data_IF_500861628385
#
_entry.id   IF_500861628385
#
_cell.length_a   1.000
_cell.length_b   1.000
_cell.length_c   1.000
_cell.angle_alpha   90.00
_cell.angle_beta   90.00
_cell.angle_gamma   90.00
#
_symmetry.space_group_name_H-M   'P 1'
#
loop_
_entity.id
_entity.type
_entity.pdbx_description
1 polymer ?
#
# COMPACT_ATOMS: atom_id res chain seq x y z
N UNK A 1 59.17 11.50 -36.91
CA UNK A 1 57.71 12.48 -37.10
C UNK A 1 57.51 12.59 -35.90
N UNK A 2 57.17 13.63 -34.57
CA UNK A 2 56.03 13.60 -33.93
C UNK A 2 54.93 14.16 -34.56
N UNK A 3 53.72 13.79 -33.87
CA UNK A 3 52.73 14.35 -33.79
C UNK A 3 52.17 14.68 -32.65
N UNK A 4 52.42 16.54 -32.84
CA UNK A 4 51.72 17.45 -31.43
C UNK A 4 50.07 17.06 -31.33
N UNK A 5 50.11 17.25 -29.80
CA UNK A 5 48.63 16.77 -29.26
C UNK A 5 48.11 18.12 -29.22
N UNK A 6 46.98 18.60 -29.52
CA UNK A 6 46.36 20.13 -28.96
C UNK A 6 46.23 20.43 -28.10
N UNK A 7 46.66 21.57 -27.44
CA UNK A 7 46.51 21.80 -26.41
C UNK A 7 45.24 22.33 -25.63
N UNK A 8 44.53 22.50 -26.75
CA UNK A 8 42.86 22.64 -26.14
C UNK A 8 41.84 21.85 -25.40
N UNK A 9 42.44 20.46 -25.83
CA UNK A 9 42.06 19.46 -24.63
C UNK A 9 41.60 19.72 -23.17
N UNK A 10 43.47 19.75 -22.74
CA UNK A 10 43.66 19.88 -21.48
C UNK A 10 43.16 21.12 -20.72
N UNK A 11 42.71 21.98 -21.28
CA UNK A 11 42.25 23.18 -20.60
C UNK A 11 40.52 22.81 -19.95
N UNK A 12 39.69 21.81 -21.41
CA UNK A 12 38.54 21.67 -20.69
C UNK A 12 38.01 20.83 -19.23
N UNK A 13 38.98 19.89 -19.14
CA UNK A 13 39.18 19.21 -17.92
C UNK A 13 39.43 19.52 -16.99
N UNK A 14 40.32 20.65 -16.41
CA UNK A 14 40.34 21.04 -15.24
C UNK A 14 39.08 21.89 -15.04
N UNK A 15 38.39 22.97 -15.58
CA UNK A 15 37.61 23.96 -15.06
C UNK A 15 36.31 23.13 -14.95
N UNK A 16 35.81 21.40 -15.16
CA UNK A 16 35.23 20.46 -15.10
C UNK A 16 35.34 19.98 -13.56
N UNK A 17 36.47 19.75 -13.39
CA UNK A 17 37.21 19.12 -12.08
C UNK A 17 36.91 20.11 -10.85
N UNK A 18 36.99 21.56 -11.48
CA UNK A 18 37.14 22.37 -10.36
C UNK A 18 35.55 23.01 -9.96
N UNK A 19 34.76 23.32 -10.76
CA UNK A 19 33.31 23.07 -10.64
C UNK A 19 32.53 21.95 -9.84
N UNK A 20 33.50 20.78 -9.99
CA UNK A 20 32.83 19.53 -9.56
C UNK A 20 33.10 19.51 -7.53
N UNK A 21 34.15 19.85 -7.75
CA UNK A 21 34.73 19.97 -6.45
C UNK A 21 33.98 20.86 -5.47
N UNK A 22 34.14 22.06 -5.59
CA UNK A 22 32.93 23.14 -5.63
C UNK A 22 32.03 22.89 -5.02
N UNK A 23 31.26 22.07 -5.76
CA UNK A 23 29.94 21.60 -5.84
C UNK A 23 29.56 20.61 -4.62
N UNK A 24 30.74 19.95 -4.48
CA UNK A 24 30.10 18.61 -4.00
C UNK A 24 30.85 19.08 -2.21
N UNK A 25 31.84 20.11 -1.98
CA UNK A 25 32.12 20.75 -0.54
C UNK A 25 31.27 21.86 -0.34
N UNK A 26 30.56 22.53 -1.08
CA UNK A 26 29.22 23.14 -0.76
C UNK A 26 27.94 22.00 -0.20
N UNK A 27 27.93 20.98 -1.26
CA UNK A 27 26.64 20.14 -0.50
C UNK A 27 26.88 19.57 1.03
N UNK A 28 28.71 18.97 0.99
CA UNK A 28 28.70 18.31 2.38
C UNK A 28 28.79 19.46 3.41
N UNK A 29 28.99 21.01 3.15
CA UNK A 29 28.99 21.81 4.10
C UNK A 29 27.83 21.98 4.55
N UNK A 30 26.95 22.30 3.35
CA UNK A 30 25.22 22.72 4.20
C UNK A 30 24.91 20.99 4.96
N UNK A 31 24.98 19.82 4.19
CA UNK A 31 24.97 18.46 5.27
C UNK A 31 25.29 18.62 6.38
N UNK A 32 26.54 19.07 6.91
CA UNK A 32 27.01 19.47 8.37
C UNK A 32 26.58 20.20 8.97
N UNK A 33 26.22 21.70 8.27
CA UNK A 33 25.44 22.36 8.52
C UNK A 33 24.00 22.18 9.43
N UNK A 34 23.61 21.63 8.53
CA UNK A 34 22.14 21.06 8.96
C UNK A 34 21.87 20.00 9.91
N UNK A 35 23.59 19.04 10.21
CA UNK A 35 23.23 17.93 11.20
C UNK A 35 23.88 18.70 12.46
N UNK A 36 24.75 20.11 12.50
CA UNK A 36 24.82 20.60 13.73
C UNK A 36 23.73 21.51 13.61
N UNK A 37 23.24 21.92 13.31
CA UNK A 37 22.05 22.80 13.52
C UNK A 37 20.86 22.04 14.23
N UNK A 38 20.74 20.77 13.81
CA UNK A 38 19.59 20.02 14.39
C UNK A 38 20.73 19.40 15.74
N UNK A 39 21.63 18.98 15.79
CA UNK A 39 22.57 18.70 17.66
C UNK A 39 22.41 20.13 18.34
N UNK A 40 23.00 21.29 17.95
CA UNK A 40 22.75 22.52 18.51
C UNK A 40 21.32 23.00 18.83
N UNK A 41 20.50 22.67 18.59
CA UNK A 41 19.18 22.24 19.33
C UNK A 41 19.72 21.59 20.94
N UNK A 42 19.52 22.26 21.99
CA UNK A 42 19.50 22.22 23.27
C UNK A 42 17.69 21.89 23.46
N UNK A 43 17.26 21.20 24.11
CA UNK A 43 15.66 21.70 24.41
C UNK A 43 15.55 22.24 25.28
N UNK A 44 14.96 23.33 24.60
CA UNK A 44 14.28 24.04 25.49
C UNK A 44 12.88 23.08 26.97
N UNK A 45 13.80 23.25 27.75
CA UNK A 45 12.75 22.64 28.82
C UNK A 45 11.96 24.19 29.46
N UNK A 46 11.31 24.35 28.49
CA UNK A 46 9.63 25.48 28.77
C UNK A 46 8.61 24.57 28.34
N UNK A 47 8.17 24.64 29.23
CA UNK A 47 6.37 24.57 29.06
C UNK A 47 5.40 25.19 28.18
N UNK A 48 4.29 24.43 27.26
CA UNK A 48 3.73 25.52 26.27
C UNK A 48 4.18 26.25 24.69
N UNK A 49 4.68 24.92 24.02
CA UNK A 49 4.74 25.37 22.35
C UNK A 49 4.20 24.02 21.61
N UNK A 50 4.28 24.12 20.30
CA UNK A 50 3.10 23.06 19.88
C UNK A 50 4.18 21.57 19.15
N UNK A 51 4.02 21.04 19.80
CA UNK A 51 4.08 19.49 19.76
C UNK A 51 4.85 19.35 18.34
N UNK A 52 6.29 19.47 18.16
CA UNK A 52 7.22 18.89 16.91
C UNK A 52 6.59 17.71 16.29
N UNK A 53 6.69 17.09 15.31
CA UNK A 53 6.12 15.47 15.36
C UNK A 53 7.61 14.53 15.54
N UNK A 54 8.43 14.98 15.28
CA UNK A 54 9.89 14.35 16.12
C UNK A 54 9.74 13.90 17.91
N UNK A 55 9.06 14.76 18.30
CA UNK A 55 8.92 14.70 20.13
C UNK A 55 7.75 13.45 20.14
N UNK A 56 6.66 13.57 18.92
CA UNK A 56 5.93 12.91 19.05
C UNK A 56 5.51 11.28 18.83
N UNK A 57 7.41 10.86 17.80
CA UNK A 57 7.81 9.76 17.43
C UNK A 57 8.94 9.57 18.12
N UNK A 58 9.60 10.13 18.88
CA UNK A 58 10.02 9.40 20.21
C UNK A 58 9.64 9.22 21.59
N UNK A 59 8.54 9.91 21.48
CA UNK A 59 7.51 9.63 22.83
C UNK A 59 6.79 8.50 22.85
N UNK A 60 6.50 7.80 21.16
CA UNK A 60 5.72 6.64 20.43
C UNK A 60 5.98 5.97 21.47
N UNK A 61 8.04 5.92 21.12
CA UNK A 61 8.76 4.24 21.57
C UNK A 61 9.35 3.85 22.50
N UNK A 62 9.06 5.40 23.29
CA UNK A 62 8.84 5.00 25.31
C UNK A 62 7.57 4.65 26.02
N UNK A 63 6.46 4.62 25.14
CA UNK A 63 5.21 4.76 25.70
C UNK A 63 4.06 3.56 24.61
N UNK A 64 4.89 2.63 24.36
CA UNK A 64 4.51 1.20 24.21
C UNK A 64 3.75 0.25 24.93
N UNK A 65 3.17 1.07 25.76
CA UNK A 65 1.50 0.59 26.68
C UNK A 65 0.87 -0.01 25.61
N UNK A 66 0.44 -1.31 25.36
CA UNK A 66 -1.04 -1.74 24.78
C UNK A 66 -1.62 -0.84 25.47
N UNK A 67 -2.60 -0.07 24.52
CA UNK A 67 -3.57 0.26 24.87
C UNK A 67 -4.98 -0.38 25.12
N UNK A 68 -5.03 -1.68 24.68
CA UNK A 68 -6.02 -2.23 24.40
C UNK A 68 -6.70 -1.77 23.43
N UNK A 69 -6.82 -1.09 22.71
CA UNK A 69 -7.70 -0.23 21.50
C UNK A 69 -7.78 -1.33 20.80
N UNK A 70 -7.18 -1.90 19.65
CA UNK A 70 -7.34 -2.34 18.59
C UNK A 70 -7.85 -4.05 18.93
N UNK A 71 -7.78 -4.42 20.52
CA UNK A 71 -8.38 -5.52 20.61
C UNK A 71 -10.09 -5.32 20.76
N UNK A 72 -10.14 -4.05 21.89
CA UNK A 72 -11.76 -3.35 22.10
C UNK A 72 -12.40 -3.53 20.48
N UNK A 73 -11.73 -3.09 19.55
CA UNK A 73 -12.27 -2.94 18.19
C UNK A 73 -12.74 -4.55 17.89
N UNK A 74 -12.02 -5.44 17.99
CA UNK A 74 -12.34 -6.72 17.41
C UNK A 74 -13.23 -7.13 17.95
N UNK A 75 -13.09 -7.13 19.13
CA UNK A 75 -14.25 -7.88 20.26
C UNK A 75 -15.72 -6.95 20.00
N UNK A 76 -15.55 -5.75 19.92
CA UNK A 76 -17.10 -4.93 19.41
C UNK A 76 -17.65 -5.28 18.18
N UNK A 77 -16.37 -5.76 16.87
CA UNK A 77 -16.91 -5.78 15.97
C UNK A 77 -17.55 -7.59 15.75
N UNK A 78 -17.24 -8.62 16.75
CA UNK A 78 -17.77 -9.64 16.81
C UNK A 78 -19.61 -9.72 17.40
N UNK A 79 -19.83 -8.40 18.23
CA UNK A 79 -20.98 -8.00 18.43
C UNK A 79 -22.19 -7.58 17.53
N UNK A 80 -23.36 -8.08 17.35
CA UNK A 80 -24.22 -7.45 16.35
C UNK A 80 -24.80 -6.37 16.20
N UNK A 81 -24.33 -5.58 15.49
CA UNK A 81 -23.72 -4.14 14.79
C UNK A 81 -24.77 -4.30 13.19
N UNK A 82 -25.50 -2.59 13.57
CA UNK A 82 -25.90 -2.64 12.14
C UNK A 82 -24.79 -2.07 11.07
N UNK A 83 -25.15 -1.71 9.91
CA UNK A 83 -23.48 -2.02 9.05
C UNK A 83 -22.62 -0.81 9.22
N UNK A 84 -23.23 0.58 9.67
CA UNK A 84 -22.91 1.60 9.52
C UNK A 84 -21.29 1.37 10.34
N UNK A 85 -21.97 0.78 11.63
CA UNK A 85 -20.90 0.63 12.66
C UNK A 85 -20.35 -0.03 12.54
N UNK A 86 -20.47 -1.38 12.15
CA UNK A 86 -19.39 -2.42 11.45
C UNK A 86 -18.16 -1.88 10.44
N UNK A 87 -18.83 -0.97 9.69
CA UNK A 87 -17.54 -0.18 8.89
C UNK A 87 -17.19 0.78 9.22
N UNK A 88 -17.02 1.37 10.09
CA UNK A 88 -16.71 2.39 11.27
C UNK A 88 -15.83 1.69 11.99
N UNK A 89 -15.84 0.91 12.62
CA UNK A 89 -15.38 -0.24 13.50
C UNK A 89 -13.92 -0.83 12.80
N UNK A 90 -14.38 -1.55 11.37
CA UNK A 90 -13.73 -1.61 10.51
C UNK A 90 -12.09 -0.67 9.94
N UNK A 91 -12.74 0.52 9.44
CA UNK A 91 -12.33 1.68 9.08
C UNK A 91 -11.42 1.95 10.42
N UNK A 92 -11.51 2.02 11.56
CA UNK A 92 -10.84 2.12 12.79
C UNK A 92 -9.71 1.26 13.54
N UNK A 93 -9.92 -0.07 12.99
CA UNK A 93 -9.22 -1.10 13.10
C UNK A 93 -8.17 -1.30 11.82
N UNK A 94 -8.40 -0.58 11.12
CA UNK A 94 -7.16 -0.24 9.91
C UNK A 94 -6.45 0.98 10.20
N UNK A 95 -6.84 1.87 10.94
CA UNK A 95 -6.00 3.18 11.18
C UNK A 95 -5.31 2.22 12.68
N UNK A 96 -5.67 1.58 13.33
CA UNK A 96 -5.00 1.62 14.54
C UNK A 96 -3.61 0.42 14.22
N UNK A 97 -4.35 -0.76 12.72
CA UNK A 97 -3.09 -1.47 12.66
C UNK A 97 -1.86 -0.45 11.95
N UNK A 98 -2.21 0.64 11.28
CA UNK A 98 -0.72 1.41 11.21
C UNK A 98 -0.55 2.30 11.39
N UNK A 99 -0.74 2.22 13.49
CA UNK A 99 -0.46 3.44 14.21
C UNK A 99 -0.20 2.66 15.40
N UNK A 100 -0.59 1.15 15.91
CA UNK A 100 0.05 0.86 16.66
C UNK A 100 0.34 -0.89 16.51
N UNK A 101 1.56 -0.92 16.01
CA UNK A 101 2.42 -2.45 15.56
C UNK A 101 2.40 -3.22 16.35
N UNK A 102 3.04 -2.80 17.63
CA UNK A 102 2.68 -3.53 18.46
C UNK A 102 1.74 -4.34 18.99
N UNK A 103 0.71 -4.16 19.18
CA UNK A 103 -0.58 -4.30 19.67
C UNK A 103 -1.01 -5.43 18.05
N UNK A 104 -0.89 -4.91 16.61
CA UNK A 104 -1.39 -5.45 15.45
C UNK A 104 -0.45 -6.31 15.06
N UNK A 105 0.72 -6.75 15.84
CA UNK A 105 1.68 -7.94 16.01
C UNK A 105 1.17 -8.52 17.11
N UNK A 106 0.25 -8.40 18.17
CA UNK A 106 0.01 -9.09 19.02
C UNK A 106 -1.58 -9.84 18.75
N UNK A 107 -2.23 -9.47 17.84
CA UNK A 107 -3.52 -10.32 16.89
C UNK A 107 -3.22 -11.70 16.64
N UNK A 108 -4.32 -12.76 16.44
CA UNK A 108 -4.37 -13.54 16.75
C UNK A 108 -4.69 -13.75 15.37
N UNK A 109 -4.81 -15.53 14.32
CA UNK A 109 -5.22 -15.76 12.97
C UNK A 109 -7.02 -15.85 13.35
N UNK A 110 -7.44 -16.02 14.05
CA UNK A 110 -9.04 -15.46 14.77
C UNK A 110 -9.27 -14.40 14.64
N UNK A 111 -8.36 -13.27 15.18
CA UNK A 111 -8.97 -11.83 14.74
C UNK A 111 -8.55 -11.40 13.27
N UNK A 112 -8.11 -12.46 12.25
CA UNK A 112 -7.81 -12.11 10.43
C UNK A 112 -9.29 -12.72 10.23
N UNK A 113 -9.48 -13.93 10.43
CA UNK A 113 -10.73 -14.76 10.26
C UNK A 113 -11.68 -13.96 10.67
N UNK A 114 -12.03 -13.50 11.37
CA UNK A 114 -13.43 -12.51 11.71
C UNK A 114 -13.16 -10.94 10.58
N UNK A 115 -12.44 -10.77 10.63
CA UNK A 115 -11.98 -9.51 9.20
C UNK A 115 -12.52 -10.49 8.07
N UNK A 116 -12.39 -11.45 7.75
CA UNK A 116 -12.02 -11.77 6.33
C UNK A 116 -13.82 -12.42 6.37
N UNK A 117 -14.62 -12.90 7.22
CA UNK A 117 -16.12 -13.28 7.36
C UNK A 117 -16.99 -11.62 7.22
N UNK A 118 -16.40 -10.68 7.40
CA UNK A 118 -16.60 -9.42 7.06
C UNK A 118 -16.82 -9.09 5.59
N UNK A 119 -16.45 -10.35 4.28
CA UNK A 119 -16.32 -10.10 3.26
C UNK A 119 -17.49 -10.76 3.06
N UNK A 120 -18.54 -11.29 3.33
CA UNK A 120 -19.65 -12.06 2.96
C UNK A 120 -20.73 -11.13 3.42
N UNK A 121 -20.56 -10.11 4.24
CA UNK A 121 -21.33 -8.86 4.53
C UNK A 121 -22.20 -8.49 3.22
N UNK A 122 -23.84 -8.21 3.70
CA UNK A 122 -24.54 -7.33 2.31
C UNK A 122 -24.35 -5.99 1.97
N UNK A 123 -23.71 -5.58 2.97
CA UNK A 123 -23.37 -4.11 2.90
C UNK A 123 -21.94 -3.94 1.92
N UNK A 124 -21.83 -3.34 0.99
CA UNK A 124 -20.73 -2.90 0.37
C UNK A 124 -19.55 -2.11 0.93
N UNK A 125 -19.83 -1.04 1.83
CA UNK A 125 -18.61 -0.47 3.06
C UNK A 125 -18.30 -1.21 3.88
N UNK A 126 -19.02 -2.30 4.13
CA UNK A 126 -18.43 -3.62 5.37
C UNK A 126 -17.41 -3.87 4.48
N UNK A 127 -17.50 -4.61 3.60
CA UNK A 127 -16.55 -5.17 2.60
C UNK A 127 -15.40 -4.43 1.80
N UNK A 128 -15.78 -3.03 1.89
CA UNK A 128 -14.25 -1.90 1.65
C UNK A 128 -13.63 -2.15 2.59
N UNK A 129 -13.92 -1.94 3.69
CA UNK A 129 -13.32 -1.26 5.22
C UNK A 129 -12.72 -2.74 5.63
N UNK A 130 -12.99 -4.07 5.21
CA UNK A 130 -12.52 -5.34 5.29
C UNK A 130 -11.50 -5.55 4.92
N UNK A 131 -11.42 -4.92 3.54
CA UNK A 131 -10.37 -5.12 2.82
C UNK A 131 -9.29 -4.54 2.46
N UNK A 132 -9.53 -2.92 3.64
CA UNK A 132 -8.51 -2.19 4.02
C UNK A 132 -7.71 -2.53 4.96
N UNK A 133 -8.83 -3.17 6.10
CA UNK A 133 -7.66 -3.87 7.59
C UNK A 133 -7.46 -5.11 7.52
N UNK A 134 -7.65 -6.16 6.32
CA UNK A 134 -6.98 -7.30 5.69
C UNK A 134 -5.79 -6.75 4.86
N UNK A 135 -5.64 -5.35 3.92
CA UNK A 135 -4.56 -4.96 3.51
C UNK A 135 -3.40 -4.30 4.40
N UNK A 136 -4.36 -3.56 5.71
CA UNK A 136 -3.04 -2.94 6.92
C UNK A 136 -2.45 -4.33 7.30
N UNK A 137 -3.45 -6.00 8.46
CA UNK A 137 -2.52 -6.29 8.31
C UNK A 137 -1.34 -7.40 7.12
N UNK A 138 -1.66 -7.08 6.02
CA UNK A 138 -0.58 -7.89 5.04
C UNK A 138 0.84 -7.55 5.55
N UNK A 139 0.65 -6.52 5.40
CA UNK A 139 2.34 -5.73 5.93
C UNK A 139 2.47 -6.76 7.08
N UNK A 140 1.76 -6.98 7.71
CA UNK A 140 2.58 -7.99 8.95
C UNK A 140 2.46 -9.20 8.32
N UNK A 141 4.18 -10.37 8.86
CA UNK A 141 4.19 -11.55 7.89
C UNK A 141 3.52 -12.50 8.42
N UNK A 142 3.74 -12.69 9.41
CA UNK A 142 2.89 -13.44 10.75
C UNK A 142 1.18 -14.13 9.81
N UNK A 143 0.82 -13.27 9.24
CA UNK A 143 -0.65 -12.92 8.93
C UNK A 143 -0.90 -13.34 7.23
N UNK A 144 0.06 -13.09 6.47
CA UNK A 144 -0.05 -12.99 4.96
C UNK A 144 -0.63 -14.45 4.35
N UNK A 145 0.08 -15.58 4.90
CA UNK A 145 -0.60 -16.73 4.56
C UNK A 145 -2.28 -16.90 5.01
N UNK A 146 -2.48 -16.50 6.55
CA UNK A 146 -4.02 -16.38 6.60
C UNK A 146 -4.90 -15.93 5.90
N UNK A 147 -4.62 -14.33 5.54
CA UNK A 147 -5.48 -13.58 4.82
C UNK A 147 -5.06 -14.00 2.86
N UNK A 148 -4.32 -14.98 2.35
CA UNK A 148 -4.27 -15.44 1.09
C UNK A 148 -5.40 -16.52 0.98
N UNK A 149 -5.94 -17.03 2.27
CA UNK A 149 -7.00 -17.84 1.98
C UNK A 149 -8.18 -17.18 0.98
N UNK A 150 -8.62 -15.74 1.71
CA UNK A 150 -9.75 -15.19 1.30
C UNK A 150 -9.52 -14.82 0.07
N UNK A 151 -8.30 -14.61 -0.92
CA UNK A 151 -7.96 -14.37 -2.39
C UNK A 151 -8.86 -14.80 -3.32
N UNK A 152 -9.18 -16.12 -3.33
CA UNK A 152 -10.82 -16.16 -4.12
C UNK A 152 -11.87 -15.65 -3.94
N UNK A 153 -12.55 -15.27 -3.01
CA UNK A 153 -13.14 -14.40 -1.99
C UNK A 153 -12.92 -12.93 -2.84
N UNK A 154 -11.77 -12.38 -2.68
CA UNK A 154 -11.36 -11.00 -2.98
C UNK A 154 -11.72 -10.90 -4.76
N UNK A 155 -11.36 -11.98 -5.64
CA UNK A 155 -11.38 -12.20 -7.10
C UNK A 155 -12.63 -12.31 -6.98
N UNK A 156 -13.40 -12.40 -6.71
CA UNK A 156 -14.89 -12.94 -6.69
C UNK A 156 -15.63 -11.13 -6.43
N UNK A 157 -15.05 -10.87 -5.33
CA UNK A 157 -15.85 -9.58 -5.46
C UNK A 157 -15.34 -8.27 -6.51
N UNK A 158 -14.19 -8.16 -6.83
CA UNK A 158 -13.82 -7.51 -8.00
C UNK A 158 -14.36 -7.80 -9.19
N UNK A 159 -15.08 -9.25 -9.26
CA UNK A 159 -15.36 -9.22 -10.71
C UNK A 159 -16.92 -9.52 -10.39
N UNK A 160 -17.65 -8.78 -9.18
CA UNK A 160 -18.89 -9.57 -9.48
C UNK A 160 -20.03 -7.61 -9.14
N UNK A 161 -18.97 -7.31 -8.30
CA UNK A 161 -19.17 -5.80 -7.38
C UNK A 161 -18.46 -4.64 -8.34
N UNK A 162 -19.06 -3.84 -9.48
CA UNK A 162 -18.88 -3.06 -9.93
C UNK A 162 -18.58 -1.28 -9.18
N UNK A 163 -17.82 -1.30 -7.98
CA UNK A 163 -18.00 -0.12 -7.33
C UNK A 163 -16.06 0.43 -7.13
N UNK A 164 -16.15 1.48 -7.74
CA UNK A 164 -14.23 2.00 -7.82
C UNK A 164 -14.08 1.88 -6.33
N UNK A 165 -14.57 2.13 -5.09
CA UNK A 165 -13.78 1.90 -4.10
C UNK A 165 -13.19 0.38 -3.73
N UNK A 166 -14.48 -0.49 -3.92
CA UNK A 166 -14.18 -2.04 -4.07
C UNK A 166 -13.13 -2.38 -4.65
N UNK A 167 -12.99 -1.83 -6.26
CA UNK A 167 -11.87 -2.37 -7.13
C UNK A 167 -10.36 -1.80 -5.92
N UNK A 168 -10.67 -0.63 -5.58
CA UNK A 168 -9.46 0.08 -5.35
C UNK A 168 -8.65 -1.08 -4.19
N UNK A 169 -9.54 -1.15 -3.46
CA UNK A 169 -9.25 -1.72 -1.64
C UNK A 169 -9.14 -3.42 -2.13
N UNK A 170 -9.65 -4.20 -3.35
CA UNK A 170 -9.25 -5.67 -3.47
C UNK A 170 -8.14 -5.44 -4.02
N UNK A 171 -7.94 -4.34 -5.19
CA UNK A 171 -6.86 -4.51 -6.07
C UNK A 171 -5.36 -4.32 -4.90
N UNK A 172 -5.30 -3.49 -4.35
CA UNK A 172 -4.70 -3.00 -3.51
C UNK A 172 -3.77 -4.14 -2.40
N UNK A 173 -4.96 -5.17 -1.91
CA UNK A 173 -5.04 -5.98 -1.12
C UNK A 173 -4.22 -7.07 -1.54
N UNK A 174 -4.52 -7.62 -3.11
CA UNK A 174 -4.05 -8.26 -4.22
C UNK A 174 -2.62 -8.25 -4.14
N UNK A 175 -2.29 -7.07 -4.72
CA UNK A 175 -1.06 -6.12 -4.92
C UNK A 175 -0.08 -6.22 -4.00
N UNK A 176 -0.60 -6.85 -2.85
CA UNK A 176 0.31 -6.84 -1.67
C UNK A 176 0.43 -8.34 -0.62
N UNK A 177 0.02 -9.23 -1.54
CA UNK A 177 -0.11 -10.80 -1.24
C UNK A 177 0.65 -11.34 -2.43
N UNK A 178 1.56 -12.19 -2.05
CA UNK A 178 2.12 -14.00 -2.66
C UNK A 178 0.45 -14.17 -3.78
N UNK A 179 0.45 -14.30 -4.38
CA UNK A 179 -0.62 -15.15 -4.95
C UNK A 179 -0.32 -16.96 -5.49
N UNK A 180 -0.78 -17.38 -4.38
CA UNK A 180 -0.08 -19.13 -4.81
C UNK A 180 -1.06 -19.92 -5.84
N UNK A 181 -0.38 -20.35 -6.53
CA UNK A 181 -0.27 -20.93 -8.06
C UNK A 181 -2.19 -21.81 -7.61
N UNK A 182 -2.88 -21.87 -6.79
CA UNK A 182 -3.82 -22.83 -6.96
C UNK A 182 -5.16 -21.89 -7.24
N UNK A 183 -4.64 -20.63 -7.01
CA UNK A 183 -5.52 -19.28 -7.79
C UNK A 183 -5.65 -18.76 -9.02
N UNK A 184 -4.76 -19.56 -9.79
CA UNK A 184 -4.45 -19.64 -11.17
C UNK A 184 -5.97 -19.45 -11.95
N UNK A 185 -6.59 -20.42 -11.97
CA UNK A 185 -8.06 -20.82 -12.73
C UNK A 185 -9.18 -20.22 -12.36
N UNK A 186 -8.64 -19.69 -11.26
CA UNK A 186 -10.26 -17.91 -10.78
C UNK A 186 -9.18 -17.04 -11.60
N UNK A 187 -8.02 -16.62 -11.36
CA UNK A 187 -7.29 -15.49 -12.33
C UNK A 187 -7.55 -15.51 -13.19
N UNK A 188 -7.82 -16.46 -14.53
CA UNK A 188 -7.89 -16.77 -15.66
C UNK A 188 -9.99 -16.20 -15.96
N UNK A 189 -10.71 -16.66 -14.99
CA UNK A 189 -11.94 -16.41 -14.68
C UNK A 189 -12.20 -15.22 -14.59
N UNK A 190 -11.48 -14.21 -13.99
CA UNK A 190 -11.81 -13.21 -14.04
C UNK A 190 -10.71 -12.05 -14.59
N UNK A 191 -10.20 -12.19 -15.47
CA UNK A 191 -9.26 -11.55 -16.29
C UNK A 191 -10.01 -10.33 -17.00
N UNK A 192 -11.16 -10.75 -18.00
CA UNK A 192 -11.96 -10.30 -18.20
C UNK A 192 -12.67 -8.69 -17.77
N UNK A 193 -12.69 -9.42 -16.52
CA UNK A 193 -13.10 -8.05 -15.55
C UNK A 193 -12.25 -7.32 -15.33
N UNK A 194 -10.89 -7.59 -14.68
CA UNK A 194 -9.23 -6.94 -14.65
C UNK A 194 -9.25 -5.79 -15.93
N UNK A 195 -9.37 -6.39 -16.93
CA UNK A 195 -8.96 -5.65 -18.47
C UNK A 195 -10.46 -4.51 -18.71
N UNK A 196 -11.38 -4.60 -18.22
CA UNK A 196 -12.22 -3.33 -18.40
C UNK A 196 -12.29 -2.92 -16.92
N UNK A 197 -11.89 -3.10 -15.84
CA UNK A 197 -11.14 -1.98 -14.60
C UNK A 197 -9.75 -1.37 -15.62
N UNK A 198 -9.27 -1.87 -16.13
CA UNK A 198 -8.26 -1.22 -16.89
C UNK A 198 -8.64 0.01 -17.71
N UNK A 199 -9.60 -0.06 -18.44
CA UNK A 199 -10.36 0.98 -19.08
C UNK A 199 -11.52 1.81 -18.83
N UNK A 200 -11.45 1.56 -17.79
CA UNK A 200 -12.54 2.54 -16.87
C UNK A 200 -11.38 3.70 -16.68
N UNK A 201 -12.72 4.61 -16.22
CA UNK A 201 -11.90 6.18 -15.95
C UNK A 201 -11.30 6.35 -14.82
N UNK A 202 -11.15 5.22 -13.87
CA UNK A 202 -10.72 5.81 -12.66
C UNK A 202 -9.16 5.42 -12.28
N UNK A 203 -8.80 6.23 -12.64
CA UNK A 203 -6.76 6.30 -12.83
C UNK A 203 -6.58 5.40 -11.28
N UNK A 204 -7.01 5.88 -10.15
CA UNK A 204 -6.59 4.39 -9.03
C UNK A 204 -7.02 3.54 -9.41
N UNK A 205 -8.13 2.72 -9.97
CA UNK A 205 -8.42 1.40 -10.12
C UNK A 205 -7.56 0.97 -11.26
N UNK A 206 -7.32 1.72 -12.04
CA UNK A 206 -6.29 1.09 -13.30
C UNK A 206 -4.96 0.83 -12.92
N UNK A 207 -4.57 1.90 -12.31
CA UNK A 207 -3.23 1.41 -11.75
C UNK A 207 -2.93 0.24 -11.20
N UNK A 208 -3.91 0.06 -9.94
CA UNK A 208 -3.67 -1.14 -9.02
C UNK A 208 -4.02 -2.65 -10.23
N UNK A 209 -5.08 -2.14 -11.13
CA UNK A 209 -5.10 -3.17 -12.17
C UNK A 209 -4.11 -4.09 -12.78
N UNK A 210 -3.32 -2.99 -13.54
CA UNK A 210 -2.31 -2.92 -14.30
C UNK A 210 -1.23 -3.52 -13.52
N UNK A 211 -0.90 -2.83 -12.10
CA UNK A 211 -0.12 -3.54 -11.30
C UNK A 211 0.01 -5.14 -11.06
N UNK A 212 -1.42 -5.51 -11.10
CA UNK A 212 -1.88 -7.01 -10.65
C UNK A 212 -1.54 -7.64 -12.38
N UNK A 213 -1.89 -7.01 -13.15
CA UNK A 213 -1.75 -7.67 -14.76
C UNK A 213 -0.47 -7.81 -14.90
N UNK A 214 0.77 -6.80 -14.78
CA UNK A 214 2.09 -6.74 -14.83
C UNK A 214 2.56 -8.02 -13.70
N UNK A 215 2.29 -8.10 -12.86
CA UNK A 215 2.84 -9.38 -12.30
C UNK A 215 2.25 -10.70 -12.86
N UNK A 216 0.95 -10.55 -12.76
CA UNK A 216 0.38 -12.04 -13.66
C UNK A 216 1.00 -12.03 -15.21
N UNK A 217 1.16 -11.31 -15.68
CA UNK A 217 2.04 -11.44 -17.28
C UNK A 217 3.84 -11.97 -16.99
N UNK A 218 4.09 -12.21 -15.79
CA UNK A 218 5.62 -12.42 -15.72
C UNK A 218 5.03 -14.27 -15.66
N UNK A 219 4.12 -14.66 -14.92
CA UNK A 219 3.84 -15.94 -15.17
C UNK A 219 3.63 -16.79 -16.36
N UNK A 220 4.24 -17.30 -17.11
CA UNK A 220 4.23 -17.94 -18.12
C UNK A 220 2.80 -18.59 -18.51
N UNK A 221 2.30 -19.49 -17.51
CA UNK A 221 1.18 -19.96 -17.83
C UNK A 221 -0.25 -18.91 -17.48
N UNK A 222 -0.15 -17.68 -17.64
CA UNK A 222 -1.31 -16.27 -17.26
C UNK A 222 -1.16 -15.51 -18.51
N UNK A 223 0.36 -15.54 -18.97
CA UNK A 223 0.78 -14.37 -20.29
C UNK A 223 -0.38 -14.67 -21.36
N UNK A 224 -0.51 -15.82 -21.88
CA UNK A 224 -1.33 -16.26 -23.47
C UNK A 224 -2.37 -15.50 -22.98
N UNK A 225 -2.89 -16.44 -21.34
CA UNK A 225 -4.42 -15.54 -21.14
C UNK A 225 -4.86 -14.41 -21.52
N UNK A 226 -3.56 -13.87 -20.92
CA UNK A 226 -3.74 -12.30 -20.72
C UNK A 226 -3.42 -11.39 -22.26
N UNK A 227 -2.80 -12.31 -23.33
CA UNK A 227 -2.66 -11.24 -24.72
C UNK A 227 -3.84 -12.34 -25.60
N UNK A 228 -4.57 -12.86 -25.23
CA UNK A 228 -6.04 -13.57 -25.59
C UNK A 228 -7.29 -12.97 -25.61
N UNK A 229 -7.32 -12.18 -24.15
CA UNK A 229 -8.25 -11.55 -23.23
C UNK A 229 -8.92 -10.90 -24.36
N UNK A 230 -9.96 -10.79 -24.80
CA UNK A 230 -10.55 -10.05 -25.68
C UNK A 230 -11.93 -8.96 -24.50
N UNK A 231 -11.50 -7.89 -24.81
CA UNK A 231 -12.23 -6.89 -23.76
C UNK A 231 -13.50 -6.59 -25.06
N UNK A 232 -14.95 -6.39 -24.40
CA UNK A 232 -15.72 -6.54 -24.82
C UNK A 232 -15.94 -4.60 -25.05
N UNK A 233 -15.47 -4.57 -25.92
CA UNK A 233 -15.74 -2.33 -26.31
C UNK A 233 -17.18 -2.09 -26.09
N UNK A 234 -17.38 -1.43 -24.84
CA UNK A 234 -18.60 -0.74 -24.57
C UNK A 234 -18.91 0.30 -25.87
N UNK A 235 -19.54 0.01 -26.72
CA UNK A 235 -20.36 0.76 -27.26
C UNK A 235 -21.48 1.07 -26.46
N UNK A 236 -21.97 2.89 -25.92
CA UNK A 236 -22.55 3.45 -24.97
C UNK A 236 -23.85 2.74 -24.22
N UNK A 237 -23.40 2.24 -22.80
CA UNK A 237 -24.40 2.48 -22.04
C UNK A 237 -24.76 3.27 -21.47
N UNK A 238 -25.82 4.04 -22.72
CA UNK A 238 -26.28 5.44 -22.62
C UNK A 238 -27.33 5.35 -21.52
N UNK A 239 -27.42 6.50 -20.50
CA UNK A 239 -27.98 6.36 -19.65
C UNK A 239 -29.99 5.87 -20.05
N UNK A 240 -29.90 5.34 -18.80
CA UNK A 240 -31.87 5.42 -18.38
C UNK A 240 -32.07 4.66 -17.28
#
# INVERSE_FOLDING_TARGET
MGRSIPECLRELDIRKSVVGLATGAGALYLLYKAVRAGIQCKPPLCTTSPICIARLAIERERHGRDSGELRRLLNSLECKQDAYNRSMILHSITRCVYLLEAEASACSTDDIRLLGDMLDDDNKSVKIQALNALKAFSGIRKFRLKIQEHTIKVLELISTIWDTELHVAGLRLLNNLPLPDFVHPQLRRVMPSLMEIVQSDHILSQVQALRLMSYLAQKNDLLYDILNCQVRRHLGRGCN
#
